data_IF_962164216363
#
_entry.id   IF_962164216363
#
_cell.length_a   1.000
_cell.length_b   1.000
_cell.length_c   1.000
_cell.angle_alpha   90.00
_cell.angle_beta   90.00
_cell.angle_gamma   90.00
#
_symmetry.space_group_name_H-M   'P 1'
#
loop_
_entity.id
_entity.type
_entity.pdbx_description
1 polymer ?
#
# COMPACT_ATOMS: atom_id res chain seq x y z
N UNK A 1 3.82 -4.75 -3.65
CA UNK A 1 2.85 -3.83 -3.14
C UNK A 1 3.87 -3.14 -2.34
N UNK A 2 4.02 -2.09 -2.74
CA UNK A 2 4.76 -0.62 -2.12
C UNK A 2 3.71 -0.03 -0.91
N UNK A 3 4.15 -0.14 0.96
CA UNK A 3 3.47 0.00 1.85
C UNK A 3 4.06 1.33 2.33
N UNK A 4 3.23 2.05 2.46
CA UNK A 4 3.09 3.79 2.61
C UNK A 4 2.61 4.46 3.83
N UNK A 5 3.49 4.27 5.35
CA UNK A 5 3.41 4.72 6.00
C UNK A 5 3.48 6.16 6.62
N UNK A 6 2.03 6.96 6.70
CA UNK A 6 2.27 8.05 7.51
C UNK A 6 2.63 8.59 8.59
N UNK A 7 3.94 9.50 8.80
CA UNK A 7 4.60 9.78 10.43
C UNK A 7 4.28 11.30 9.90
N UNK A 8 3.76 11.78 9.43
CA UNK A 8 3.76 13.63 9.69
C UNK A 8 3.63 13.77 10.83
N UNK A 9 3.56 15.07 11.33
CA UNK A 9 3.19 15.85 12.44
C UNK A 9 2.15 15.78 13.22
N UNK A 10 0.48 15.08 11.98
CA UNK A 10 -0.50 14.88 12.97
C UNK A 10 -0.49 13.31 13.45
N UNK A 11 0.21 12.80 13.27
CA UNK A 11 0.61 11.19 13.57
C UNK A 11 1.34 11.38 14.59
N UNK A 12 0.76 10.94 15.84
CA UNK A 12 1.67 11.31 17.29
C UNK A 12 2.43 9.43 17.38
N UNK A 13 3.02 9.45 18.51
CA UNK A 13 3.92 7.82 18.39
C UNK A 13 2.57 6.67 18.50
N UNK A 14 1.90 7.43 19.60
CA UNK A 14 0.46 5.95 19.72
C UNK A 14 0.09 5.75 18.44
N UNK A 15 -0.08 6.21 17.41
CA UNK A 15 -0.92 6.56 16.79
C UNK A 15 -0.24 5.98 15.48
N UNK A 16 1.34 5.92 15.48
CA UNK A 16 2.34 5.32 14.74
C UNK A 16 2.89 3.69 14.80
N UNK A 17 2.32 3.72 16.62
CA UNK A 17 2.31 2.23 17.13
C UNK A 17 1.18 1.80 16.44
N UNK A 18 -0.45 1.82 16.36
CA UNK A 18 -1.47 1.43 15.72
C UNK A 18 -1.37 1.23 14.46
N UNK A 19 -0.66 2.02 13.45
CA UNK A 19 -0.29 1.88 12.16
C UNK A 19 1.11 0.43 12.15
N UNK A 20 1.91 0.68 12.54
CA UNK A 20 2.86 -0.85 12.38
C UNK A 20 1.85 -1.81 13.26
N UNK A 21 1.71 -2.14 14.41
CA UNK A 21 1.06 -2.86 15.06
C UNK A 21 0.14 -3.71 13.87
N UNK A 22 -0.54 -2.93 13.86
CA UNK A 22 -2.11 -3.07 13.05
C UNK A 22 -1.78 -3.99 11.92
N UNK A 23 -0.83 -3.21 11.14
CA UNK A 23 -0.09 -3.67 9.94
C UNK A 23 0.71 -5.37 9.51
N UNK A 24 1.45 -5.18 11.16
CA UNK A 24 2.31 -6.29 11.57
C UNK A 24 1.28 -7.54 11.51
N UNK A 25 -0.27 -7.80 12.59
CA UNK A 25 -1.02 -8.35 13.08
C UNK A 25 -2.23 -8.69 11.46
N UNK A 26 -2.14 -7.56 10.74
CA UNK A 26 -3.06 -7.97 9.51
C UNK A 26 -1.91 -9.37 8.45
N UNK A 27 -0.36 -8.82 8.55
CA UNK A 27 0.12 -9.63 8.23
C UNK A 27 0.15 -11.02 8.35
N UNK A 28 0.30 -11.32 9.85
CA UNK A 28 0.01 -12.50 11.14
C UNK A 28 -1.78 -13.22 10.65
N UNK A 29 -2.32 -12.45 10.34
CA UNK A 29 -3.85 -13.11 10.32
C UNK A 29 -3.81 -13.88 9.10
N UNK A 30 -4.30 -15.07 9.28
CA UNK A 30 -4.94 -16.03 8.78
C UNK A 30 -4.80 -16.36 6.78
N UNK A 31 -6.22 -15.22 7.32
CA UNK A 31 -6.21 -15.31 5.78
C UNK A 31 -5.44 -13.95 5.11
N UNK A 32 -4.66 -13.10 5.19
CA UNK A 32 -4.09 -12.25 4.80
C UNK A 32 -2.80 -13.42 4.94
N UNK A 33 -2.05 -14.15 5.28
CA UNK A 33 -1.47 -15.26 5.40
C UNK A 33 -1.40 -16.50 4.08
N UNK A 34 -2.89 -16.82 3.89
CA UNK A 34 -2.93 -17.63 2.95
C UNK A 34 -3.10 -17.00 1.60
N UNK A 35 -3.72 -15.40 1.52
CA UNK A 35 -3.53 -14.98 0.72
C UNK A 35 -2.33 -14.41 -0.12
N UNK A 36 -1.78 -14.29 0.72
CA UNK A 36 0.41 -13.98 0.26
C UNK A 36 0.58 -15.00 0.00
N UNK A 37 0.27 -16.04 -0.20
CA UNK A 37 1.27 -17.84 0.33
C UNK A 37 -0.16 -18.29 -1.20
N UNK A 38 -0.81 -18.12 -1.40
CA UNK A 38 -1.31 -18.77 -2.08
C UNK A 38 -1.58 -18.37 -3.83
N UNK A 39 -1.02 -17.13 -3.87
CA UNK A 39 -1.07 -16.55 -5.68
C UNK A 39 -0.16 -17.53 -6.49
N UNK A 40 -0.82 -17.72 -8.01
CA UNK A 40 0.02 -18.44 -9.33
C UNK A 40 1.38 -17.58 -9.20
N UNK A 41 1.40 -16.53 -8.85
CA UNK A 41 2.62 -15.85 -8.80
C UNK A 41 3.03 -15.22 -7.30
N UNK A 42 4.50 -15.22 -7.21
CA UNK A 42 5.03 -14.10 -6.11
C UNK A 42 4.76 -13.08 -5.39
N UNK A 43 4.36 -13.31 -4.11
CA UNK A 43 3.96 -11.62 -4.03
C UNK A 43 5.56 -11.04 -3.14
N UNK A 44 5.77 -10.09 -3.67
CA UNK A 44 6.28 -8.95 -2.84
C UNK A 44 6.23 -7.90 -2.29
N UNK A 45 6.61 -7.56 -1.49
CA UNK A 45 6.20 -6.91 -0.40
C UNK A 45 7.43 -5.88 0.14
N UNK A 46 7.40 -4.65 -0.30
CA UNK A 46 8.14 -3.08 0.52
C UNK A 46 7.36 -2.39 1.14
N UNK A 47 8.22 -2.13 2.28
CA UNK A 47 7.52 -0.85 2.95
C UNK A 47 8.10 0.28 3.74
N UNK A 48 7.84 1.65 3.82
CA UNK A 48 8.69 2.89 3.98
C UNK A 48 7.71 3.99 4.81
N UNK A 49 8.31 4.55 5.67
CA UNK A 49 7.90 5.88 6.25
C UNK A 49 7.85 7.08 5.25
N UNK A 50 6.67 8.00 5.96
CA UNK A 50 7.07 9.14 4.75
C UNK A 50 6.21 10.00 5.26
N UNK A 51 6.61 11.90 5.50
CA UNK A 51 6.53 12.96 5.88
C UNK A 51 6.86 13.95 4.73
N UNK A 52 7.33 15.23 5.27
CA UNK A 52 8.16 15.78 4.72
C UNK A 52 8.91 15.62 2.92
N UNK A 53 8.67 16.74 2.29
CA UNK A 53 9.96 16.57 1.18
C UNK A 53 11.31 16.10 1.50
N UNK A 54 11.81 14.78 0.94
CA UNK A 54 13.19 13.95 1.04
C UNK A 54 12.96 13.40 2.46
N UNK A 55 12.06 13.01 3.31
CA UNK A 55 11.69 12.41 4.57
C UNK A 55 11.12 11.52 4.23
N UNK A 56 12.03 10.31 3.42
CA UNK A 56 11.21 8.66 3.34
C UNK A 56 12.00 7.75 3.70
N UNK A 57 11.67 6.94 4.67
CA UNK A 57 12.67 6.14 5.18
C UNK A 57 12.30 4.59 5.02
N UNK A 58 13.28 3.24 4.38
CA UNK A 58 12.41 2.07 4.31
C UNK A 58 12.12 1.66 5.51
N UNK A 59 11.45 0.80 5.72
CA UNK A 59 11.22 -0.14 7.22
C UNK A 59 11.93 -1.15 6.75
N UNK A 60 11.14 -1.65 5.76
CA UNK A 60 11.82 -2.58 4.97
C UNK A 60 12.23 -2.87 3.01
N UNK A 61 13.48 -3.04 2.08
CA UNK A 61 13.32 -3.51 1.08
C UNK A 61 12.61 -4.51 0.53
N UNK A 62 12.68 -5.01 -0.65
CA UNK A 62 11.47 -5.71 -1.66
C UNK A 62 11.81 -7.41 -0.71
N UNK A 63 10.99 -7.78 -0.82
CA UNK A 63 11.10 -9.02 0.02
C UNK A 63 9.97 -9.90 -0.45
N UNK A 64 10.41 -11.17 -0.62
CA UNK A 64 9.42 -12.06 -1.92
C UNK A 64 8.85 -13.03 -0.46
N UNK A 65 7.59 -12.68 -0.51
CA UNK A 65 6.89 -13.84 0.34
C UNK A 65 6.87 -15.18 -0.08
N UNK A 66 7.87 -15.90 0.55
CA UNK A 66 7.65 -17.40 -0.02
C UNK A 66 6.87 -18.16 1.01
N UNK A 67 6.86 -18.14 2.11
CA UNK A 67 7.13 -18.99 3.02
C UNK A 67 6.35 -18.39 4.67
N UNK A 68 5.52 -18.68 5.21
CA UNK A 68 5.31 -17.80 6.57
C UNK A 68 6.33 -17.53 7.76
N UNK A 69 7.77 -18.10 7.34
CA UNK A 69 8.67 -17.47 8.15
C UNK A 69 9.10 -15.95 7.18
N UNK A 70 8.72 -15.58 6.37
CA UNK A 70 9.03 -14.44 5.35
C UNK A 70 7.84 -13.37 5.80
N UNK A 71 6.63 -14.00 6.36
CA UNK A 71 5.66 -13.34 6.77
C UNK A 71 5.78 -12.97 8.44
N UNK A 72 6.28 -13.21 9.14
CA UNK A 72 6.81 -13.36 10.16
C UNK A 72 8.29 -12.58 10.27
N UNK A 73 9.14 -12.93 9.68
CA UNK A 73 9.72 -11.39 9.46
C UNK A 73 9.98 -10.31 9.14
N UNK A 74 8.32 -9.97 8.16
CA UNK A 74 7.70 -8.69 7.84
C UNK A 74 7.59 -7.89 8.87
N UNK A 75 6.39 -9.27 9.71
CA UNK A 75 6.13 -8.31 10.91
C UNK A 75 6.79 -7.91 11.71
N UNK A 76 7.67 -9.02 12.20
CA UNK A 76 8.69 -8.46 13.28
C UNK A 76 9.36 -7.00 12.94
N UNK A 77 9.78 -6.75 11.50
CA UNK A 77 10.53 -5.86 11.34
C UNK A 77 9.58 -4.27 11.52
N UNK A 78 8.33 -4.47 11.14
CA UNK A 78 7.29 -3.48 11.30
C UNK A 78 7.18 -3.13 12.84
N UNK A 79 6.93 -4.47 13.66
CA UNK A 79 6.69 -4.26 15.33
C UNK A 79 8.52 -3.32 16.37
N UNK A 80 9.32 -3.64 15.48
CA UNK A 80 10.73 -3.27 15.88
C UNK A 80 11.02 -1.84 15.11
N UNK A 81 10.29 -1.47 14.34
CA UNK A 81 10.82 -0.16 13.65
C UNK A 81 10.39 1.12 14.28
N UNK A 82 11.58 1.75 14.60
CA UNK A 82 11.50 3.03 15.26
C UNK A 82 11.21 4.18 14.58
N UNK A 83 10.60 5.48 14.81
CA UNK A 83 9.74 6.33 14.16
C UNK A 83 10.99 7.53 13.98
N UNK A 84 11.23 7.55 12.48
CA UNK A 84 12.64 8.04 12.17
C UNK A 84 12.43 9.13 12.19
N UNK A 85 11.30 10.05 12.66
CA UNK A 85 11.56 11.56 12.37
C UNK A 85 10.02 11.94 13.22
N UNK A 86 10.25 12.97 14.45
CA UNK A 86 9.27 13.58 15.52
C UNK A 86 7.80 13.97 14.90
N UNK A 87 8.75 15.28 14.09
CA UNK A 87 8.01 16.06 13.22
C UNK A 87 8.11 15.98 11.58
N UNK A 88 7.32 16.57 11.24
CA UNK A 88 7.27 16.93 9.62
C UNK A 88 6.01 16.95 8.75
N UNK A 89 6.06 17.59 7.61
CA UNK A 89 4.98 17.90 6.47
C UNK A 89 3.99 16.53 6.19
N UNK A 90 3.11 16.88 5.29
CA UNK A 90 2.45 16.11 4.33
C UNK A 90 2.77 16.53 3.04
N UNK A 91 3.82 15.44 2.77
CA UNK A 91 4.63 15.04 1.42
C UNK A 91 3.82 14.58 0.35
N UNK A 92 2.55 13.99 0.18
CA UNK A 92 1.99 12.96 -0.43
C UNK A 92 3.04 12.67 -1.68
N UNK A 93 2.98 13.77 -2.36
CA UNK A 93 3.51 13.98 -3.85
C UNK A 93 4.99 12.77 -3.47
N UNK A 94 5.45 13.56 -2.95
CA UNK A 94 6.78 12.66 -2.59
C UNK A 94 7.03 11.46 -2.12
N UNK A 95 5.80 11.24 -0.97
CA UNK A 95 5.57 9.82 -0.61
C UNK A 95 5.41 8.94 -2.02
N UNK A 96 4.25 8.82 -3.03
CA UNK A 96 3.94 8.46 -3.83
C UNK A 96 5.43 8.88 -5.27
N UNK A 97 6.33 9.58 -5.48
CA UNK A 97 7.19 9.65 -6.18
C UNK A 97 8.66 8.56 -5.63
N UNK A 98 8.43 8.61 -4.38
CA UNK A 98 9.53 7.86 -3.39
C UNK A 98 8.84 6.32 -3.90
N UNK A 99 7.77 5.92 -3.77
CA UNK A 99 6.78 4.34 -3.76
C UNK A 99 7.35 4.23 -5.82
N UNK A 100 7.26 5.36 -6.44
CA UNK A 100 7.01 4.70 -8.05
C UNK A 100 8.53 4.65 -8.30
N UNK A 101 9.74 5.11 -7.40
CA UNK A 101 11.41 4.88 -7.69
C UNK A 101 11.76 3.68 -6.95
N UNK A 102 10.64 2.97 -5.65
CA UNK A 102 10.92 1.80 -4.92
C UNK A 102 10.39 0.60 -5.99
N UNK A 103 9.03 0.71 -6.73
CA UNK A 103 8.43 0.01 -7.63
C UNK A 103 9.28 -0.44 -8.73
N UNK A 104 10.43 0.49 -9.67
CA UNK A 104 11.22 0.60 -10.28
C UNK A 104 12.34 -0.27 -10.22
N UNK A 105 12.27 -0.64 -8.74
CA UNK A 105 13.68 -2.17 -8.48
C UNK A 105 13.19 -2.65 -7.75
N UNK A 106 11.81 -2.92 -7.84
CA UNK A 106 11.32 -4.34 -7.78
C UNK A 106 11.53 -5.57 -8.60
N UNK A 107 11.71 -5.24 -10.21
CA UNK A 107 11.81 -6.47 -10.98
C UNK A 107 10.77 -6.61 -11.90
N UNK A 108 10.56 -7.60 -12.68
CA UNK A 108 9.16 -7.91 -13.18
C UNK A 108 8.12 -8.22 -12.20
N UNK A 109 6.80 -7.40 -12.31
CA UNK A 109 5.49 -7.55 -11.73
C UNK A 109 4.55 -7.15 -12.89
N UNK A 110 3.61 -8.21 -13.04
CA UNK A 110 2.37 -7.89 -13.53
C UNK A 110 1.40 -6.95 -12.99
N UNK A 111 1.68 -6.70 -11.47
CA UNK A 111 0.79 -5.31 -10.36
C UNK A 111 1.78 -4.65 -9.83
N UNK A 112 1.60 -3.35 -10.28
CA UNK A 112 2.49 -2.67 -9.63
C UNK A 112 1.59 -1.98 -8.26
N UNK A 113 1.75 -1.87 -7.06
CA UNK A 113 0.65 -1.39 -6.08
C UNK A 113 1.43 -0.51 -4.83
N UNK A 114 1.00 0.75 -4.97
CA UNK A 114 1.25 1.60 -3.65
C UNK A 114 -0.01 1.67 -2.55
N UNK A 115 0.04 1.22 -1.58
CA UNK A 115 -0.95 1.38 -0.51
C UNK A 115 -0.28 2.47 0.45
N UNK A 116 -1.12 4.22 0.34
CA UNK A 116 -0.89 4.93 1.17
C UNK A 116 -1.95 5.37 2.18
N UNK A 117 -1.18 5.11 3.40
CA UNK A 117 -1.84 5.44 4.63
C UNK A 117 -1.98 6.63 4.80
N UNK A 118 -2.49 7.75 5.13
CA UNK A 118 -2.30 8.80 6.02
C UNK A 118 -3.76 9.76 6.73
N UNK A 119 -3.45 10.68 7.06
CA UNK A 119 -4.54 11.38 8.14
C UNK A 119 -4.78 13.12 7.61
N UNK A 120 -3.75 13.37 6.70
CA UNK A 120 -3.56 14.98 6.19
C UNK A 120 -3.38 14.91 4.62
N UNK A 121 -3.91 16.09 4.77
CA UNK A 121 -3.69 16.53 2.80
C UNK A 121 -2.67 17.09 2.68
N UNK A 122 -1.65 17.49 1.37
CA UNK A 122 -0.66 17.71 0.78
C UNK A 122 -0.67 19.32 1.28
N UNK A 123 0.82 19.26 2.11
CA UNK A 123 1.20 21.03 2.76
C UNK A 123 2.39 20.91 2.54
N UNK A 124 3.42 20.18 1.52
CA UNK A 124 5.11 20.71 1.21
C UNK A 124 5.44 19.55 0.15
N UNK A 125 6.30 20.12 -0.65
CA UNK A 125 6.82 19.51 -1.87
C UNK A 125 6.06 19.67 -3.18
N UNK A 126 6.18 18.55 -4.20
CA UNK A 126 5.04 18.79 -5.37
C UNK A 126 3.89 17.59 -4.67
N UNK A 127 2.86 18.72 -5.68
CA UNK A 127 1.72 17.62 -5.68
C UNK A 127 1.37 16.46 -6.00
N UNK A 128 0.58 15.00 -6.14
CA UNK A 128 0.78 13.86 -6.53
C UNK A 128 0.21 14.10 -7.98
N UNK A 129 -0.51 14.77 -8.54
CA UNK A 129 -1.16 15.70 -10.14
C UNK A 129 0.31 15.75 -10.86
N UNK A 130 1.24 16.54 -10.19
CA UNK A 130 2.67 16.90 -10.22
C UNK A 130 3.26 15.41 -11.12
N UNK A 131 3.55 14.48 -10.15
CA UNK A 131 4.13 13.29 -9.86
C UNK A 131 3.23 12.42 -11.22
N UNK A 132 1.90 12.81 -11.01
CA UNK A 132 0.91 11.47 -12.37
C UNK A 132 1.35 12.83 -13.35
N UNK A 133 1.47 13.84 -13.40
CA UNK A 133 2.10 14.41 -14.86
C UNK A 133 3.66 14.22 -15.37
N UNK A 134 4.05 13.72 -14.73
CA UNK A 134 5.74 13.36 -15.31
C UNK A 134 5.56 12.14 -15.48
N UNK A 135 4.97 11.00 -15.44
CA UNK A 135 4.61 9.40 -15.81
C UNK A 135 5.46 8.70 -14.95
N UNK A 136 5.79 9.23 -13.79
CA UNK A 136 6.01 8.16 -12.67
C UNK A 136 5.48 7.49 -12.09
N UNK A 137 4.00 7.60 -12.07
CA UNK A 137 3.00 6.66 -11.74
C UNK A 137 2.38 5.71 -13.04
N UNK A 138 2.84 6.11 -14.04
CA UNK A 138 2.31 5.11 -15.52
C UNK A 138 2.52 3.49 -15.14
N UNK A 139 1.38 2.95 -15.19
CA UNK A 139 1.03 1.48 -14.66
C UNK A 139 1.19 0.33 -13.04
N UNK A 140 0.88 2.16 -12.78
CA UNK A 140 1.16 1.86 -10.71
C UNK A 140 -0.75 2.13 -10.55
N UNK A 141 -0.78 1.45 -10.12
CA UNK A 141 -2.41 1.72 -8.99
C UNK A 141 -1.78 1.73 -7.89
N UNK A 142 -2.44 3.21 -7.31
CA UNK A 142 -2.70 3.75 -5.69
C UNK A 142 -3.76 3.42 -5.35
N UNK A 143 -3.44 2.83 -4.01
CA UNK A 143 -4.37 2.69 -2.94
C UNK A 143 -4.78 3.63 -2.08
N UNK A 144 -5.54 3.89 -0.93
CA UNK A 144 -5.21 4.74 0.21
C UNK A 144 -6.12 4.14 1.27
N UNK A 145 -5.57 4.49 2.41
CA UNK A 145 -6.25 3.85 3.81
C UNK A 145 -6.53 5.83 4.35
N UNK A 146 -7.45 6.04 4.45
CA UNK A 146 -7.40 7.79 4.83
C UNK A 146 -8.22 7.37 6.29
N UNK A 147 -7.34 8.65 7.30
CA UNK A 147 -7.44 7.99 8.40
C UNK A 147 -8.21 9.43 9.01
N UNK A 148 -9.20 10.04 9.50
CA UNK A 148 -10.25 10.85 9.70
C UNK A 148 -9.79 11.22 11.13
N UNK A 149 -9.40 12.82 11.20
CA UNK A 149 -8.92 13.81 12.41
C UNK A 149 -8.72 15.07 12.22
N UNK A 150 -8.02 14.85 10.97
CA UNK A 150 -7.75 16.14 10.83
C UNK A 150 -8.40 17.33 9.97
N UNK A 151 -8.40 18.37 10.12
CA UNK A 151 -9.41 19.38 9.19
C UNK A 151 -8.39 20.33 8.37
N UNK A 152 -9.09 20.53 7.23
CA UNK A 152 -10.23 19.90 6.09
C UNK A 152 -9.90 18.40 6.24
N UNK A 153 -11.35 17.50 5.61
CA UNK A 153 -11.08 16.10 6.31
C UNK A 153 -10.19 15.66 4.68
N UNK A 154 -9.27 14.80 4.69
CA UNK A 154 -8.31 14.37 4.02
C UNK A 154 -9.00 13.48 2.65
N UNK A 155 -10.41 12.32 2.81
CA UNK A 155 -10.95 11.70 2.41
C UNK A 155 -11.36 12.22 0.47
N UNK A 156 -11.76 13.98 0.97
CA UNK A 156 -12.03 14.19 -0.66
C UNK A 156 -10.76 14.61 -1.36
N UNK A 157 -9.62 14.88 -0.77
CA UNK A 157 -8.64 14.89 -1.59
C UNK A 157 -7.58 14.00 -1.80
N UNK A 158 -7.91 13.00 -1.21
CA UNK A 158 -7.21 11.68 -1.48
C UNK A 158 -7.79 10.97 -3.11
N UNK A 159 -9.25 11.11 -3.05
CA UNK A 159 -10.08 10.82 -4.29
C UNK A 159 -9.95 11.34 -5.00
N UNK A 160 -9.49 12.56 -4.86
CA UNK A 160 -9.14 13.47 -6.71
C UNK A 160 -7.71 13.55 -6.66
N UNK A 161 -6.82 13.52 -6.01
CA UNK A 161 -5.46 13.78 -6.00
C UNK A 161 -4.48 12.54 -5.87
N UNK A 162 -4.90 11.49 -4.92
CA UNK A 162 -4.45 10.20 -4.44
C UNK A 162 -4.21 9.11 -5.18
N UNK A 163 -5.37 8.57 -5.03
CA UNK A 163 -5.74 7.23 -5.81
C UNK A 163 -6.00 7.37 -6.99
N UNK A 164 -5.11 5.82 -7.57
CA UNK A 164 -5.27 5.98 -9.54
C UNK A 164 -4.89 4.27 -9.83
N UNK A 165 -5.12 4.47 -11.31
CA UNK A 165 -4.74 3.26 -11.65
C UNK A 165 -6.31 2.12 -11.28
N UNK A 166 -5.95 0.82 -12.53
CA UNK A 166 -7.18 -0.07 -12.87
C UNK A 166 -7.77 -0.17 -11.53
N UNK A 167 -8.66 -0.12 -11.20
CA UNK A 167 -9.39 -0.90 -9.68
C UNK A 167 -9.20 -0.05 -8.47
N UNK A 168 -8.88 0.86 -8.27
CA UNK A 168 -7.92 1.68 -7.55
C UNK A 168 -8.99 1.82 -6.14
N UNK A 169 -8.59 2.01 -5.47
CA UNK A 169 -9.99 2.38 -3.88
C UNK A 169 -9.11 3.04 -3.41
N UNK A 170 -10.02 2.97 -2.05
CA UNK A 170 -10.12 3.91 -0.72
C UNK A 170 -11.15 3.70 0.74
N UNK A 171 -10.08 3.46 1.58
CA UNK A 171 -10.91 2.85 2.70
C UNK A 171 -10.91 4.28 3.29
N UNK A 172 -11.70 3.90 4.64
CA UNK A 172 -11.72 5.28 5.19
C UNK A 172 -12.09 5.13 6.79
N UNK A 173 -11.04 5.05 7.77
CA UNK A 173 -10.96 4.61 9.33
C UNK A 173 -11.99 6.00 9.61
N UNK A 174 -12.74 6.01 10.02
CA UNK A 174 -13.92 7.04 10.39
C UNK A 174 -13.37 7.46 11.98
N UNK A 175 -13.08 6.21 12.90
CA UNK A 175 -13.11 6.44 14.02
C UNK A 175 -11.55 6.87 14.24
N UNK A 176 -10.76 7.39 13.68
CA UNK A 176 -9.31 7.28 13.55
C UNK A 176 -8.49 6.68 13.38
N UNK A 177 -7.45 6.68 13.97
CA UNK A 177 -6.26 5.06 13.90
C UNK A 177 -6.69 4.22 14.92
N UNK A 178 -8.11 4.31 15.52
CA UNK A 178 -8.52 2.82 15.89
C UNK A 178 -9.39 1.87 15.02
N UNK A 179 -9.75 2.37 13.98
CA UNK A 179 -10.50 1.61 12.70
C UNK A 179 -8.97 0.41 11.84
N UNK A 180 -7.53 1.17 12.08
CA UNK A 180 -6.85 1.13 11.18
C UNK A 180 -6.91 -0.72 11.00
N UNK A 181 -6.28 -1.28 12.07
CA UNK A 181 -6.02 -2.40 12.33
C UNK A 181 -6.66 -3.56 11.57
N UNK A 182 -8.20 -3.24 11.74
CA UNK A 182 -9.27 -3.91 10.79
C UNK A 182 -9.20 -3.88 9.20
N UNK A 183 -9.20 -2.52 8.98
CA UNK A 183 -9.44 -1.54 7.98
C UNK A 183 -8.21 -2.44 6.69
N UNK A 184 -6.60 -2.14 7.14
CA UNK A 184 -5.60 -2.31 6.74
C UNK A 184 -5.24 -4.24 6.58
N UNK A 185 -6.13 -4.78 7.68
CA UNK A 185 -6.13 -6.58 7.23
C UNK A 185 -7.42 -6.52 5.82
N UNK A 186 -8.11 -6.17 6.05
CA UNK A 186 -9.67 -5.97 4.68
C UNK A 186 -8.83 -5.33 3.65
N UNK A 187 -8.06 -4.19 3.43
CA UNK A 187 -7.49 -3.54 2.46
C UNK A 187 -6.44 -4.65 1.78
N UNK A 188 -5.60 -5.12 2.51
CA UNK A 188 -4.75 -5.73 2.00
C UNK A 188 -5.19 -7.00 1.45
N UNK A 189 -5.58 -8.11 1.95
CA UNK A 189 -6.75 -9.02 0.99
C UNK A 189 -7.33 -8.29 -0.31
N UNK A 190 -7.93 -7.20 -0.44
CA UNK A 190 -8.07 -6.86 -1.67
C UNK A 190 -7.06 -6.46 -2.56
N UNK A 191 -5.82 -5.80 -2.01
CA UNK A 191 -4.95 -5.96 -2.59
C UNK A 191 -3.96 -7.27 -3.21
N UNK A 192 -4.19 -8.39 -2.23
CA UNK A 192 -3.09 -9.24 -2.65
C UNK A 192 -3.84 -10.37 -3.91
N UNK A 193 -5.48 -10.30 -3.69
CA UNK A 193 -6.45 -11.27 -4.33
C UNK A 193 -6.37 -10.66 -5.89
N UNK A 194 -6.05 -11.29 -6.92
CA UNK A 194 -6.69 -10.67 -8.34
C UNK A 194 -8.49 -10.24 -7.96
N UNK A 195 -8.23 -9.17 -8.57
CA UNK A 195 -9.90 -8.78 -8.98
C UNK A 195 -10.57 -10.16 -9.54
N UNK A 196 -11.70 -10.18 -8.63
CA UNK A 196 -12.70 -11.54 -9.65
C UNK A 196 -13.02 -10.90 -10.67
N UNK A 197 -13.16 -11.70 -12.11
CA UNK A 197 -13.11 -11.29 -13.52
C UNK A 197 -14.87 -11.71 -13.33
N UNK A 198 -15.81 -11.11 -13.06
CA UNK A 198 -17.26 -11.55 -13.07
C UNK A 198 -17.31 -11.37 -14.83
N UNK A 199 -17.44 -13.08 -15.00
CA UNK A 199 -17.89 -13.01 -16.70
C UNK A 199 -16.50 -13.39 -17.53
N UNK A 200 -15.96 -14.31 -17.69
CA UNK A 200 -14.72 -14.96 -18.40
C UNK A 200 -15.31 -16.21 -18.23
N UNK A 201 -16.19 -17.21 -19.85
CA UNK A 201 -16.00 -18.26 -19.94
C UNK A 201 -14.84 -18.67 -20.30
N UNK A 202 -14.58 -20.12 -19.72
CA UNK A 202 -12.98 -20.32 -19.65
C UNK A 202 -12.89 -20.63 -21.21
N UNK A 203 -11.86 -20.95 -21.54
CA UNK A 203 -11.38 -20.75 -23.21
C UNK A 203 -11.68 -21.88 -23.45
N UNK A 204 -12.63 -21.88 -24.57
CA UNK A 204 -12.84 -23.66 -24.85
C UNK A 204 -11.56 -24.35 -25.64
N UNK A 205 -11.68 -25.23 -25.01
CA UNK A 205 -10.64 -26.29 -24.92
C UNK A 205 -10.47 -26.69 -26.85
N UNK A 206 -9.56 -26.22 -27.36
CA UNK A 206 -9.88 -27.00 -29.07
C UNK A 206 -9.40 -27.88 -29.31
N UNK A 207 -10.80 -28.71 -29.68
CA UNK A 207 -10.52 -30.06 -30.01
C UNK A 207 -9.96 -30.48 -31.07
N UNK A 208 -8.99 -30.79 -30.90
CA UNK A 208 -8.18 -31.88 -31.97
C UNK A 208 -8.92 -33.01 -32.76
N UNK A 209 -9.19 -32.17 -34.11
CA UNK A 209 -9.84 -33.20 -35.13
C UNK A 209 -8.62 -33.83 -35.15
N UNK A 210 -8.50 -35.32 -35.39
CA UNK A 210 -8.32 -36.28 -35.84
C UNK A 210 -8.56 -36.39 -37.18
N UNK A 211 -7.33 -36.45 -37.75
CA UNK A 211 -7.75 -36.88 -39.30
C UNK A 211 -7.53 -38.22 -39.78
N UNK A 212 -8.18 -39.06 -40.30
CA UNK A 212 -7.33 -39.93 -40.49
C UNK A 212 -6.60 -40.22 -41.63
#
# INVERSE_FOLDING_TARGET
LALALDISGSVNAREYGIQLGGLAAALRSPDVREALLSQAGQVRLAAYDWSGAGRQTLIFDWTTVATPADVAALARRLETHARPYATGSTALGEALAYGARLLARAGPCERRVIDVSGDGVQNEGRPPAEIRASGALDGVTVNALVIHGAHPPPAPYYRRQVIQGPGAFMMIARNGFEDYPELIRGKLLREIRPPMLLGGAPPAAAARAGAG
#
